data_IF_179472018665
#
_entry.id   IF_179472018665
#
_cell.length_a   1.000
_cell.length_b   1.000
_cell.length_c   1.000
_cell.angle_alpha   90.00
_cell.angle_beta   90.00
_cell.angle_gamma   90.00
#
_symmetry.space_group_name_H-M   'P 1'
#
loop_
_entity.id
_entity.type
_entity.pdbx_description
1 polymer ?
#
# COMPACT_ATOMS: atom_id res chain seq x y z
N UNK A 1 17.35 -16.16 1.34
CA UNK A 1 18.27 -14.74 1.36
C UNK A 1 17.14 -13.31 1.53
N UNK A 2 16.40 -12.50 1.85
CA UNK A 2 15.56 -11.52 1.52
C UNK A 2 16.44 -10.63 0.32
N UNK A 3 15.98 -10.56 -0.77
CA UNK A 3 16.56 -10.26 -1.73
C UNK A 3 15.86 -8.15 -2.40
N UNK A 4 14.39 -8.97 -1.55
CA UNK A 4 13.21 -7.43 -1.94
C UNK A 4 12.29 -7.27 -0.62
N UNK A 5 12.31 -6.13 -1.00
CA UNK A 5 11.24 -5.19 0.29
C UNK A 5 10.49 -4.59 -0.06
N UNK A 6 9.08 -5.00 -0.10
CA UNK A 6 8.09 -4.10 -0.29
C UNK A 6 7.12 -3.64 1.39
N UNK A 7 7.16 -2.29 0.98
CA UNK A 7 6.81 -1.71 2.29
C UNK A 7 5.39 -0.74 2.00
N UNK A 8 4.52 -0.87 2.62
CA UNK A 8 3.65 0.46 2.71
C UNK A 8 3.84 1.76 3.02
N UNK A 9 3.42 2.39 2.68
CA UNK A 9 3.53 3.67 3.48
C UNK A 9 2.92 4.34 4.63
N UNK A 10 1.78 4.90 4.84
CA UNK A 10 0.91 5.42 5.34
C UNK A 10 0.71 4.58 6.56
N UNK A 11 1.29 4.97 7.79
CA UNK A 11 1.14 4.31 9.18
C UNK A 11 2.26 3.42 9.40
N UNK A 12 3.48 3.01 8.19
CA UNK A 12 4.32 1.71 8.10
C UNK A 12 5.63 2.84 8.14
N UNK A 13 6.22 3.18 7.29
CA UNK A 13 6.80 4.53 7.30
C UNK A 13 6.56 5.76 7.71
N UNK A 14 5.15 5.74 7.87
CA UNK A 14 4.95 7.35 8.17
C UNK A 14 4.18 7.16 9.78
N UNK A 15 4.53 8.95 10.50
CA UNK A 15 3.55 8.14 11.66
C UNK A 15 2.06 8.53 11.53
N UNK A 16 1.47 9.06 12.76
CA UNK A 16 -0.24 9.35 12.08
C UNK A 16 -0.56 10.15 11.53
N UNK A 17 0.22 11.30 11.19
CA UNK A 17 0.42 12.54 10.75
C UNK A 17 0.67 12.54 9.20
N UNK A 18 1.02 11.46 9.34
CA UNK A 18 1.25 11.15 7.54
C UNK A 18 3.16 11.70 7.72
N UNK A 19 4.10 11.86 8.30
CA UNK A 19 5.23 12.40 8.45
C UNK A 19 6.23 11.20 8.58
N UNK A 20 7.35 11.50 7.22
CA UNK A 20 7.92 10.23 7.06
C UNK A 20 8.90 10.61 8.13
N UNK A 21 9.16 9.32 9.04
CA UNK A 21 10.44 9.24 10.19
C UNK A 21 11.67 9.80 9.93
N UNK A 22 12.82 9.79 10.13
CA UNK A 22 13.97 10.27 9.55
C UNK A 22 14.79 8.90 9.49
N UNK A 23 14.31 7.89 10.25
CA UNK A 23 14.83 6.74 10.49
C UNK A 23 14.63 5.88 9.73
N UNK A 24 13.00 5.70 9.18
CA UNK A 24 12.76 5.04 8.19
C UNK A 24 13.54 5.62 6.77
N UNK A 25 13.98 6.92 6.65
CA UNK A 25 14.95 7.25 5.73
C UNK A 25 15.98 6.77 5.80
N UNK A 26 16.73 6.76 6.40
CA UNK A 26 17.51 6.02 6.97
C UNK A 26 18.28 4.85 6.53
N UNK A 27 17.10 3.91 6.93
CA UNK A 27 16.75 2.82 7.18
C UNK A 27 16.67 2.16 5.78
N UNK A 28 15.78 2.72 5.10
CA UNK A 28 15.55 2.37 3.52
C UNK A 28 17.09 2.64 2.90
N UNK A 29 17.64 3.57 3.17
CA UNK A 29 19.15 3.97 2.06
C UNK A 29 19.87 2.87 2.47
N UNK A 30 20.15 2.38 3.28
CA UNK A 30 20.73 1.70 4.65
C UNK A 30 20.60 0.31 3.81
N UNK A 31 19.18 -0.13 3.70
CA UNK A 31 18.76 -1.38 2.88
C UNK A 31 19.25 -1.53 1.46
N UNK A 32 19.18 -0.38 0.62
CA UNK A 32 19.65 0.17 -0.85
C UNK A 32 21.08 -0.20 -1.34
N UNK A 33 21.87 0.51 -0.15
CA UNK A 33 23.33 0.56 -0.05
C UNK A 33 24.33 -0.90 0.49
N UNK A 34 23.19 -1.56 0.81
CA UNK A 34 23.69 -3.06 1.12
C UNK A 34 22.82 -4.14 -0.27
N UNK A 35 22.51 -3.04 -1.06
CA UNK A 35 22.34 -4.14 -2.19
C UNK A 35 20.58 -4.75 -2.47
N UNK A 36 19.65 -4.33 -1.22
CA UNK A 36 18.32 -4.75 -0.84
C UNK A 36 17.69 -4.04 -2.18
N UNK A 37 16.59 -4.59 -3.19
CA UNK A 37 15.81 -4.24 -3.81
C UNK A 37 14.39 -3.64 -2.98
N UNK A 38 14.00 -2.41 -2.93
CA UNK A 38 12.80 -1.84 -2.35
C UNK A 38 11.90 -1.25 -2.91
N UNK A 39 10.83 -1.63 -2.75
CA UNK A 39 9.55 -0.84 -3.57
C UNK A 39 8.25 -0.73 -2.58
N UNK A 40 7.73 1.36 -2.53
CA UNK A 40 6.42 1.09 -1.82
C UNK A 40 5.05 0.52 -2.48
N UNK A 41 4.46 0.18 -1.87
CA UNK A 41 3.02 -0.46 -2.40
C UNK A 41 2.20 0.75 -1.41
N UNK A 42 1.05 1.49 -2.00
CA UNK A 42 0.16 2.31 -1.45
C UNK A 42 -1.10 2.98 -1.68
N UNK A 43 -2.29 3.35 -1.20
CA UNK A 43 -3.66 3.94 -1.68
C UNK A 43 -3.28 4.88 -2.32
N UNK A 44 -2.30 5.96 -2.07
CA UNK A 44 -1.56 6.93 -2.74
C UNK A 44 -1.68 6.99 -4.42
N UNK A 45 -1.85 8.09 -5.06
CA UNK A 45 -1.63 8.50 -6.30
C UNK A 45 -0.39 8.14 -6.38
N UNK A 46 -0.20 7.97 -8.16
CA UNK A 46 1.52 8.10 -8.87
C UNK A 46 2.12 8.76 -8.50
N UNK A 47 1.83 10.53 -8.36
CA UNK A 47 2.74 11.44 -8.75
C UNK A 47 3.38 11.82 -6.90
N UNK A 48 2.11 11.05 -5.48
CA UNK A 48 3.24 10.89 -4.66
C UNK A 48 4.17 9.51 -4.65
N UNK A 49 3.87 8.90 -4.99
CA UNK A 49 4.36 7.51 -5.08
C UNK A 49 5.72 8.13 -5.75
N UNK A 50 5.43 8.47 -6.52
CA UNK A 50 6.96 8.95 -7.69
C UNK A 50 7.56 9.80 -7.18
N UNK A 51 7.14 10.70 -6.30
CA UNK A 51 7.63 11.82 -5.23
C UNK A 51 8.39 10.88 -4.38
N UNK A 52 8.11 10.34 -3.43
CA UNK A 52 8.44 9.19 -2.77
C UNK A 52 9.70 8.43 -2.80
N UNK A 53 9.86 7.58 -4.31
CA UNK A 53 10.57 7.29 -4.92
C UNK A 53 12.22 7.51 -5.33
N UNK A 54 11.65 8.79 -5.89
CA UNK A 54 12.69 10.15 -6.23
C UNK A 54 13.53 10.65 -4.56
N UNK A 55 12.80 10.97 -3.70
CA UNK A 55 13.52 11.78 -2.84
C UNK A 55 13.76 10.57 -1.77
N UNK A 56 13.32 9.29 -1.84
CA UNK A 56 13.84 8.41 -0.85
C UNK A 56 15.20 7.67 -1.59
N UNK A 57 15.33 7.32 -2.75
CA UNK A 57 16.05 6.60 -3.76
C UNK A 57 15.95 5.54 -4.24
N UNK A 58 14.68 5.22 -4.21
CA UNK A 58 14.06 3.64 -4.16
C UNK A 58 14.74 3.24 -5.78
N UNK A 59 14.71 2.28 -5.81
CA UNK A 59 15.16 1.33 -6.88
C UNK A 59 14.82 0.65 -7.46
N UNK A 60 13.52 0.16 -6.81
CA UNK A 60 12.45 -1.08 -7.72
C UNK A 60 11.06 -0.05 -8.14
N UNK A 61 10.28 -0.90 -8.77
CA UNK A 61 8.99 -0.43 -9.26
C UNK A 61 8.21 0.49 -7.87
N UNK A 62 7.22 1.20 -7.87
CA UNK A 62 6.70 1.75 -6.92
C UNK A 62 4.73 1.85 -7.40
N UNK A 63 4.09 1.23 -6.52
CA UNK A 63 2.40 1.05 -6.96
C UNK A 63 1.68 2.03 -6.28
N UNK A 64 0.93 2.53 -6.64
CA UNK A 64 -0.18 3.39 -6.31
C UNK A 64 -1.41 2.80 -6.27
N UNK A 65 -2.50 3.25 -5.94
CA UNK A 65 -3.92 2.97 -5.76
C UNK A 65 -4.22 1.70 -5.61
N UNK A 66 -2.97 0.88 -4.30
CA UNK A 66 -3.44 0.08 -3.73
C UNK A 66 -2.87 -0.81 -4.69
N UNK A 67 -2.17 -0.82 -5.73
CA UNK A 67 -1.34 -2.33 -6.96
C UNK A 67 -2.18 -1.93 -7.78
N UNK A 68 -3.00 -1.19 -8.35
CA UNK A 68 -4.01 -0.76 -9.51
C UNK A 68 -2.78 0.27 -10.60
N UNK A 69 -2.08 0.48 -10.34
CA UNK A 69 -1.18 1.65 -10.89
C UNK A 69 0.24 1.11 -10.80
N UNK A 70 1.36 1.28 -11.27
CA UNK A 70 2.76 1.03 -11.24
C UNK A 70 3.49 2.59 -11.86
N UNK A 71 4.32 2.97 -11.60
CA UNK A 71 5.40 3.60 -12.07
C UNK A 71 6.79 2.65 -11.68
N UNK A 72 7.65 2.76 -12.83
CA UNK A 72 8.71 2.38 -12.79
C UNK A 72 9.92 2.63 -14.32
N UNK A 73 10.92 2.94 -14.49
CA UNK A 73 11.96 3.19 -15.32
C UNK A 73 11.24 4.27 -16.66
N UNK A 74 10.63 5.05 -16.15
CA UNK A 74 9.90 6.19 -16.35
C UNK A 74 9.10 5.70 -17.08
N UNK A 75 7.69 5.06 -16.93
CA UNK A 75 6.76 4.30 -17.29
C UNK A 75 5.84 4.17 -16.55
N UNK A 76 4.42 4.80 -16.47
CA UNK A 76 3.33 4.53 -15.75
C UNK A 76 2.39 3.46 -16.78
N UNK A 77 2.38 2.62 -15.73
CA UNK A 77 1.33 1.29 -16.41
C UNK A 77 0.41 1.21 -14.83
N UNK A 78 -0.76 0.96 -16.10
CA UNK A 78 -2.35 0.76 -15.17
C UNK A 78 -2.52 -0.70 -15.77
N UNK A 79 -3.60 -1.24 -14.36
CA UNK A 79 -3.83 -2.42 -14.63
C UNK A 79 -5.16 -2.78 -14.24
N UNK A 80 -5.54 -1.53 -14.09
CA UNK A 80 -7.63 -1.67 -13.92
C UNK A 80 -7.90 -0.17 -14.36
N UNK A 81 -9.41 -0.15 -14.74
CA UNK A 81 -9.96 0.85 -15.62
C UNK A 81 -10.62 2.07 -13.95
N UNK A 82 -10.42 3.46 -14.30
CA UNK A 82 -11.36 4.36 -13.05
C UNK A 82 -12.71 4.38 -13.87
N UNK A 83 -12.61 4.03 -14.85
CA UNK A 83 -14.39 3.97 -15.04
C UNK A 83 -15.42 3.90 -14.27
N UNK A 84 -15.43 2.34 -14.05
CA UNK A 84 -16.62 2.16 -13.11
C UNK A 84 -17.07 2.72 -11.51
N UNK A 85 -14.98 2.92 -11.16
CA UNK A 85 -15.21 3.70 -9.76
C UNK A 85 -15.59 4.70 -9.50
N UNK A 86 -15.37 5.69 -10.48
CA UNK A 86 -15.63 7.00 -10.36
C UNK A 86 -17.49 6.57 -10.99
N UNK A 87 -17.77 6.20 -11.89
CA UNK A 87 -19.40 6.55 -11.96
C UNK A 87 -20.16 5.94 -10.66
N UNK A 88 -19.57 5.40 -9.89
CA UNK A 88 -20.79 4.30 -8.74
C UNK A 88 -19.98 5.76 -7.30
N UNK A 89 -19.01 6.68 -7.61
CA UNK A 89 -18.67 7.63 -6.82
C UNK A 89 -19.98 8.45 -6.91
N UNK A 90 -20.11 9.10 -8.46
CA UNK A 90 -20.79 10.28 -8.32
C UNK A 90 -22.31 9.70 -8.06
N UNK A 91 -22.63 8.25 -8.27
CA UNK A 91 -24.20 7.69 -7.96
C UNK A 91 -24.08 7.40 -6.39
N UNK A 92 -23.11 7.38 -5.47
CA UNK A 92 -23.47 7.30 -4.22
C UNK A 92 -23.17 8.33 -3.41
N UNK A 93 -22.59 9.40 -3.84
CA UNK A 93 -22.19 11.02 -3.46
C UNK A 93 -23.85 11.80 -3.43
N UNK A 94 -25.08 11.39 -4.37
CA UNK A 94 -26.31 11.96 -4.31
C UNK A 94 -26.89 11.24 -3.43
N UNK A 95 -26.27 10.26 -2.50
CA UNK A 95 -27.44 9.47 -1.66
C UNK A 95 -27.03 9.54 -0.55
N UNK A 96 -25.97 9.77 0.02
CA UNK A 96 -25.30 9.54 1.18
C UNK A 96 -24.38 10.58 1.73
N UNK A 97 -23.48 10.49 2.03
CA UNK A 97 -22.69 11.71 3.18
C UNK A 97 -21.42 11.42 2.20
N UNK A 98 -21.06 10.53 1.63
CA UNK A 98 -20.38 10.73 0.57
C UNK A 98 -19.54 11.80 -0.08
N UNK A 99 -18.49 12.15 0.06
CA UNK A 99 -17.85 13.23 -0.62
C UNK A 99 -16.30 12.97 -1.31
N UNK A 100 -16.18 13.28 -2.28
CA UNK A 100 -14.88 12.96 -3.32
C UNK A 100 -13.72 13.90 -2.86
N UNK A 101 -12.54 12.68 -2.64
CA UNK A 101 -11.30 13.27 -2.04
C UNK A 101 -10.69 14.20 -3.22
N UNK A 102 -9.85 15.11 -2.50
CA UNK A 102 -9.34 16.08 -3.95
C UNK A 102 -8.16 15.34 -4.90
N UNK A 103 -7.47 14.02 -4.18
CA UNK A 103 -6.69 13.48 -5.07
C UNK A 103 -7.33 12.34 -6.35
N UNK A 104 -8.48 12.48 -6.23
CA UNK A 104 -9.34 11.80 -7.54
C UNK A 104 -8.80 12.42 -9.01
N UNK A 105 -8.56 13.62 -8.58
CA UNK A 105 -7.88 14.40 -10.17
C UNK A 105 -6.76 13.62 -10.54
N UNK A 106 -5.79 13.09 -9.95
CA UNK A 106 -4.93 12.20 -10.43
C UNK A 106 -4.94 10.61 -10.11
N UNK A 107 -6.53 10.08 -9.70
CA UNK A 107 -6.44 8.81 -9.93
C UNK A 107 -7.09 8.15 -11.13
N UNK A 108 -6.10 7.35 -11.77
CA UNK A 108 -6.27 6.49 -12.81
C UNK A 108 -7.08 5.08 -12.60
N UNK A 109 -6.83 4.10 -11.83
CA UNK A 109 -7.42 3.06 -11.37
C UNK A 109 -8.66 2.36 -10.80
N UNK A 110 -8.86 3.63 -9.75
CA UNK A 110 -9.68 3.60 -8.17
C UNK A 110 -10.15 5.08 -7.98
N UNK A 111 -11.31 5.45 -6.94
CA UNK A 111 -11.83 6.67 -6.34
C UNK A 111 -11.70 6.62 -4.86
N UNK A 112 -11.17 7.96 -4.38
CA UNK A 112 -11.18 8.09 -3.12
C UNK A 112 -12.45 9.08 -2.72
N UNK A 113 -12.70 8.72 -1.31
CA UNK A 113 -13.82 9.34 -0.72
C UNK A 113 -14.00 9.52 0.85
N UNK A 114 -14.59 10.27 1.57
CA UNK A 114 -15.09 10.76 2.43
C UNK A 114 -16.33 10.16 2.93
N UNK A 115 -16.89 9.35 4.32
CA UNK A 115 -18.05 9.64 4.56
C UNK A 115 -18.57 9.16 6.02
N UNK A 116 -19.50 9.59 6.16
CA UNK A 116 -20.48 8.82 7.90
C UNK A 116 -20.38 7.90 8.00
N UNK A 117 -19.38 7.64 9.15
CA UNK A 117 -19.64 5.76 9.57
C UNK A 117 -21.00 5.24 9.53
N UNK A 118 -22.28 6.24 9.44
CA UNK A 118 -23.56 5.21 9.14
C UNK A 118 -23.78 5.23 7.98
N UNK A 119 -23.20 5.43 7.01
CA UNK A 119 -23.53 5.37 5.88
C UNK A 119 -22.29 4.12 5.03
N UNK A 120 -21.72 3.29 6.01
CA UNK A 120 -20.68 2.81 5.57
C UNK A 120 -21.51 1.25 5.21
N UNK A 121 -22.72 0.99 5.84
CA UNK A 121 -23.84 -0.25 5.36
C UNK A 121 -24.40 -0.70 4.13
N UNK A 122 -24.41 1.23 3.90
CA UNK A 122 -25.30 1.30 2.65
C UNK A 122 -24.42 1.22 1.74
N UNK A 123 -22.99 1.84 1.43
CA UNK A 123 -21.86 2.17 0.67
C UNK A 123 -21.47 0.98 0.03
N UNK A 124 -21.05 -0.39 1.05
CA UNK A 124 -20.61 -1.40 0.94
C UNK A 124 -22.10 -2.22 0.07
N UNK A 125 -22.77 -1.99 0.78
CA UNK A 125 -23.76 -3.09 -0.08
C UNK A 125 -24.26 -2.31 -1.73
N UNK A 126 -24.33 -1.15 -1.96
CA UNK A 126 -24.55 -1.15 -3.34
C UNK A 126 -23.14 -0.83 -4.08
N UNK A 127 -21.84 -0.97 -3.30
CA UNK A 127 -21.03 -1.43 -3.78
C UNK A 127 -20.29 -2.46 -4.46
N UNK A 128 -20.88 -3.63 -3.78
CA UNK A 128 -21.52 -5.36 -4.16
C UNK A 128 -22.22 -5.69 -5.38
N UNK A 129 -23.42 -4.38 -5.15
CA UNK A 129 -23.91 -4.32 -6.44
C UNK A 129 -23.42 -4.12 -7.73
N UNK A 130 -22.71 -3.15 -7.68
CA UNK A 130 -21.93 -2.70 -9.02
C UNK A 130 -20.27 -3.73 -8.94
N UNK A 131 -20.28 -4.63 -8.38
CA UNK A 131 -19.04 -5.47 -7.99
C UNK A 131 -18.10 -4.85 -8.20
N UNK A 132 -17.80 -3.72 -7.28
CA UNK A 132 -16.78 -3.11 -6.97
C UNK A 132 -16.60 -3.37 -5.20
N UNK A 133 -14.99 -3.25 -4.80
CA UNK A 133 -14.85 -3.10 -3.42
C UNK A 133 -14.52 -1.78 -2.75
N UNK A 134 -15.17 -2.07 -1.48
CA UNK A 134 -14.79 -0.43 -0.71
C UNK A 134 -13.64 -1.11 -0.02
N UNK A 135 -12.51 -0.52 0.65
CA UNK A 135 -11.55 -0.59 1.43
C UNK A 135 -11.55 0.88 2.10
N UNK A 136 -11.04 1.01 3.36
CA UNK A 136 -10.86 1.56 4.15
C UNK A 136 -9.36 1.70 4.52
N UNK A 137 -8.75 2.90 4.52
CA UNK A 137 -7.32 2.37 4.96
C UNK A 137 -6.56 3.56 5.54
N UNK A 138 -7.63 3.89 6.87
CA UNK A 138 -7.83 4.69 8.05
C UNK A 138 -7.78 6.13 7.63
N UNK A 139 -7.58 6.35 6.68
CA UNK A 139 -6.91 7.80 6.67
C UNK A 139 -8.26 8.20 5.27
N UNK A 140 -8.84 7.46 4.90
CA UNK A 140 -9.10 7.57 3.12
C UNK A 140 -9.98 6.18 3.07
N UNK A 141 -11.02 6.54 2.40
CA UNK A 141 -12.15 5.30 1.84
C UNK A 141 -11.57 5.22 0.07
N UNK A 142 -11.66 3.98 -0.42
CA UNK A 142 -11.33 3.93 -1.88
C UNK A 142 -12.07 2.84 -2.45
N UNK A 143 -12.91 3.08 -3.56
CA UNK A 143 -13.51 2.50 -4.59
C UNK A 143 -12.91 1.74 -5.49
N UNK A 144 -12.77 0.51 -5.59
CA UNK A 144 -11.65 -0.13 -6.47
C UNK A 144 -12.25 -1.21 -7.01
N UNK A 145 -11.44 -2.11 -8.46
CA UNK A 145 -11.96 -2.47 -8.96
C UNK A 145 -11.90 -4.35 -8.43
N UNK A 146 -12.70 -5.19 -8.44
CA UNK A 146 -12.07 -6.65 -8.12
C UNK A 146 -11.09 -7.26 -8.25
N UNK A 147 -10.05 -7.47 -7.44
CA UNK A 147 -9.26 -8.39 -7.59
C UNK A 147 -7.52 -6.84 -7.70
N UNK A 148 -8.11 -5.41 -7.15
CA UNK A 148 -7.40 -4.88 -7.10
C UNK A 148 -6.92 -4.25 -5.57
N UNK A 149 -5.64 -4.91 -5.21
CA UNK A 149 -5.28 -4.91 -3.68
C UNK A 149 -3.25 -4.84 -3.92
N UNK A 150 -3.15 -4.59 -2.85
CA UNK A 150 -1.64 -4.44 -2.78
C UNK A 150 -0.36 -5.50 -2.90
N UNK A 151 -1.60 -7.09 -2.54
CA UNK A 151 -0.89 -8.34 -3.20
C UNK A 151 -0.67 -8.68 -4.36
N UNK A 152 -1.52 -7.90 -5.47
CA UNK A 152 -1.40 -7.98 -6.77
C UNK A 152 -0.01 -6.99 -7.07
N UNK A 153 0.12 -6.47 -6.79
CA UNK A 153 1.62 -5.69 -7.10
C UNK A 153 2.76 -6.95 -6.41
N UNK A 154 2.37 -7.63 -5.58
CA UNK A 154 3.72 -8.31 -5.69
C UNK A 154 3.84 -9.56 -6.55
N UNK A 155 2.34 -9.97 -6.89
CA UNK A 155 2.77 -10.64 -8.55
C UNK A 155 3.21 -10.49 -9.15
N UNK A 156 3.08 -8.70 -9.62
CA UNK A 156 3.48 -7.65 -11.01
C UNK A 156 5.83 -8.05 -10.12
N UNK A 157 5.85 -7.67 -8.89
CA UNK A 157 7.13 -7.60 -8.38
C UNK A 157 7.76 -9.48 -8.81
N UNK A 158 7.24 -10.18 -8.15
CA UNK A 158 7.73 -11.48 -8.75
C UNK A 158 7.87 -11.80 -9.63
N UNK A 159 7.17 -11.18 -10.56
CA UNK A 159 7.32 -11.92 -11.75
C UNK A 159 8.49 -11.16 -12.66
N UNK A 160 8.37 -9.84 -12.46
CA UNK A 160 9.14 -8.77 -13.31
C UNK A 160 11.15 -8.97 -13.06
N UNK A 161 10.73 -9.08 -11.04
CA UNK A 161 12.38 -9.56 -10.75
C UNK A 161 12.67 -11.09 -11.06
N UNK A 162 11.80 -11.83 -11.09
CA UNK A 162 12.51 -13.38 -11.24
C UNK A 162 12.40 -13.71 -9.73
N UNK A 163 11.36 -13.97 -9.16
CA UNK A 163 11.84 -13.94 -6.95
C UNK A 163 11.14 -15.23 -6.94
N UNK A 164 11.60 -15.74 -5.81
CA UNK A 164 10.54 -16.85 -5.54
C UNK A 164 9.83 -15.86 -3.99
N UNK A 165 8.95 -16.10 -3.44
CA UNK A 165 8.33 -15.66 -2.86
C UNK A 165 9.31 -15.39 -1.44
N UNK A 166 9.78 -16.63 -0.73
CA UNK A 166 10.88 -16.79 0.31
C UNK A 166 11.87 -15.43 -0.02
N UNK A 167 12.22 -14.66 -1.24
CA UNK A 167 13.40 -14.14 -0.96
C UNK A 167 11.98 -12.37 -1.18
N UNK A 168 11.16 -12.25 -0.37
CA UNK A 168 10.21 -11.38 -0.71
C UNK A 168 9.98 -10.94 0.63
N UNK A 169 10.31 -10.07 1.69
CA UNK A 169 9.91 -9.63 2.57
C UNK A 169 8.62 -8.34 2.34
N UNK A 170 7.40 -8.53 3.23
CA UNK A 170 6.70 -7.25 3.54
C UNK A 170 6.34 -6.45 4.41
N UNK A 171 6.15 -5.60 4.37
CA UNK A 171 6.20 -4.73 5.83
C UNK A 171 4.72 -3.77 5.58
N UNK A 172 3.85 -4.06 6.66
CA UNK A 172 2.48 -3.33 6.57
C UNK A 172 1.92 -3.02 7.84
N UNK A 173 1.06 -2.32 8.20
CA UNK A 173 0.54 -2.00 9.37
C UNK A 173 -1.35 -1.83 9.64
N UNK A 174 -1.89 -2.22 8.84
CA UNK A 174 -3.00 -2.02 8.43
C UNK A 174 -3.90 -3.00 8.00
N UNK A 175 -5.39 -3.27 7.84
CA UNK A 175 -5.66 -4.44 7.03
C UNK A 175 -6.13 -4.09 5.74
N UNK A 176 -5.61 -3.04 5.02
CA UNK A 176 -5.50 -2.85 3.60
C UNK A 176 -3.76 -3.94 3.27
N UNK A 177 -3.39 -3.77 4.18
CA UNK A 177 -2.02 -4.87 3.85
C UNK A 177 -2.30 -6.31 3.35
N UNK A 178 -3.76 -6.46 4.25
CA UNK A 178 -3.98 -8.15 4.16
C UNK A 178 -4.14 -9.09 2.97
N UNK A 179 -3.89 -8.32 1.56
CA UNK A 179 -3.57 -8.87 0.78
C UNK A 179 -2.32 -9.43 0.44
N UNK A 180 -1.45 -8.47 0.41
CA UNK A 180 -0.19 -8.75 0.93
C UNK A 180 0.54 -9.90 1.98
N UNK A 181 -0.34 -10.30 3.09
CA UNK A 181 0.44 -10.89 4.05
C UNK A 181 -0.42 -12.43 3.76
N UNK A 182 -1.49 -12.60 3.00
CA UNK A 182 -2.28 -14.04 2.26
C UNK A 182 -0.86 -14.33 1.68
N UNK A 183 -0.11 -13.92 1.08
CA UNK A 183 0.65 -14.61 0.18
C UNK A 183 2.13 -15.25 1.00
N UNK A 184 2.41 -16.17 0.57
CA UNK A 184 3.37 -17.14 0.83
C UNK A 184 5.10 -16.44 0.90
N UNK A 185 4.98 -15.28 1.59
CA UNK A 185 6.33 -13.89 1.38
C UNK A 185 6.51 -13.75 3.11
N UNK A 186 7.68 -13.50 3.23
CA UNK A 186 8.08 -13.21 4.77
C UNK A 186 7.60 -11.79 4.81
N UNK A 187 7.42 -11.89 6.39
CA UNK A 187 5.76 -11.07 7.07
C UNK A 187 6.67 -10.46 8.33
N UNK A 188 6.70 -9.04 8.01
CA UNK A 188 7.32 -8.55 9.27
C UNK A 188 5.67 -6.63 9.65
N UNK A 189 5.90 -6.58 10.71
CA UNK A 189 5.04 -4.99 10.97
C UNK A 189 5.60 -4.85 12.50
N UNK A 190 5.18 -3.20 11.86
CA UNK A 190 5.33 -2.41 13.13
C UNK A 190 4.67 -2.33 14.87
N UNK A 191 5.01 -2.11 16.07
CA UNK A 191 3.97 -2.03 16.94
C UNK A 191 2.64 -1.66 16.91
N UNK A 192 2.56 -0.24 16.65
CA UNK A 192 1.07 0.05 15.77
C UNK A 192 0.59 -0.98 14.74
N UNK A 193 0.68 -1.93 13.94
CA UNK A 193 0.02 -2.57 13.63
C UNK A 193 -1.21 -3.31 13.91
N UNK A 194 -2.21 -2.83 13.14
CA UNK A 194 -3.65 -3.86 13.47
C UNK A 194 -3.11 -5.17 13.93
N UNK A 195 -3.93 -6.09 14.64
CA UNK A 195 -3.99 -7.34 15.57
C UNK A 195 -3.94 -8.49 14.69
N UNK A 196 -5.29 -8.14 13.79
CA UNK A 196 -5.05 -8.78 12.36
C UNK A 196 -3.45 -8.58 11.36
N UNK A 197 -2.56 -8.44 11.21
CA UNK A 197 -1.50 -7.63 10.67
C UNK A 197 -0.58 -8.54 11.50
N UNK A 198 -0.50 -8.03 12.76
CA UNK A 198 0.29 -9.03 14.31
C UNK A 198 0.06 -9.96 14.02
N UNK A 199 -0.69 -11.02 14.11
CA UNK A 199 -1.10 -12.31 13.63
C UNK A 199 -0.33 -13.32 12.54
N UNK A 200 -0.93 -12.63 11.54
CA UNK A 200 0.23 -13.12 10.30
C UNK A 200 1.94 -12.96 10.16
N UNK A 201 2.09 -12.00 10.92
CA UNK A 201 3.59 -11.72 11.09
C UNK A 201 4.12 -12.49 11.51
N UNK A 202 5.68 -12.49 11.23
CA UNK A 202 6.65 -13.65 11.22
C UNK A 202 7.60 -13.07 12.48
N UNK A 203 7.39 -11.62 12.52
CA UNK A 203 8.32 -10.44 13.34
C UNK A 203 7.35 -9.67 13.42
N UNK A 204 7.06 -9.09 14.50
CA UNK A 204 6.42 -8.39 15.33
C UNK A 204 7.44 -7.02 16.18
N UNK A 205 7.91 -5.63 15.59
CA UNK A 205 8.93 -4.86 16.10
C UNK A 205 8.38 -4.42 17.14
N UNK A 206 9.34 -3.86 18.23
CA UNK A 206 8.79 -3.16 19.24
C UNK A 206 8.61 -1.78 18.97
N UNK A 207 9.39 -1.02 17.75
CA UNK A 207 9.41 -0.06 17.16
C UNK A 207 8.25 0.06 16.33
N UNK A 208 7.87 1.34 15.85
CA UNK A 208 6.84 2.02 15.04
C UNK A 208 6.95 3.36 14.15
N UNK A 209 6.12 3.39 13.33
CA UNK A 209 6.30 4.50 12.43
C UNK A 209 7.64 4.85 11.76
N UNK A 210 8.16 3.47 10.92
CA UNK A 210 8.98 3.73 10.23
C UNK A 210 10.48 3.54 10.91
N UNK A 211 10.52 3.69 12.70
CA UNK A 211 11.61 2.90 13.22
C UNK A 211 11.70 1.52 13.44
N UNK A 212 10.95 0.47 13.31
CA UNK A 212 10.97 -0.42 12.78
C UNK A 212 11.79 -1.20 11.79
N UNK A 213 11.83 -0.40 10.65
CA UNK A 213 12.74 -0.81 9.13
C UNK A 213 14.10 -1.08 10.17
N UNK A 214 14.90 -0.62 10.42
CA UNK A 214 16.61 -0.75 10.69
C UNK A 214 15.62 -2.45 11.44
N UNK A 215 14.95 -1.91 12.81
CA UNK A 215 14.97 -3.24 13.36
C UNK A 215 14.61 -4.56 12.70
N UNK A 216 13.34 -4.27 11.81
CA UNK A 216 12.92 -5.38 10.97
C UNK A 216 14.27 -6.27 10.14
N UNK A 217 14.79 -5.24 9.03
CA UNK A 217 16.40 -5.57 8.12
C UNK A 217 16.87 -6.35 9.13
N UNK A 218 17.45 -5.95 10.53
CA UNK A 218 18.20 -6.51 11.51
C UNK A 218 18.20 -8.07 11.82
N UNK A 219 16.58 -7.88 11.68
CA UNK A 219 16.03 -9.44 12.09
C UNK A 219 15.74 -10.53 11.13
N UNK A 220 15.62 -10.20 10.06
CA UNK A 220 15.93 -10.91 8.37
C UNK A 220 17.34 -10.70 7.83
N UNK A 221 18.54 -10.63 8.55
CA UNK A 221 19.67 -10.38 7.84
C UNK A 221 19.99 -9.99 6.80
N UNK A 222 19.27 -8.77 6.93
CA UNK A 222 19.41 -7.87 5.50
C UNK A 222 20.97 -7.07 5.59
N UNK A 223 20.68 -6.55 7.06
CA UNK A 223 21.90 -5.54 6.93
C UNK A 223 23.06 -5.94 8.23
#
# INVERSE_FOLDING_TARGET
>A
MIKFMVLDVDGTITDQNRIISPEAIKSIRRGLENGLQISLVSGNVIPVMYGLKTFLGINAPVFGENGGIMYYNGKIEKFFEKSKPFQFLEYISGKSSVKSYFTNQWRETSAAFSMNPEDEGFVSAEAEKWNLEIVNSKFTWHIMNPGQNKGYALDIIKKQFELNWDDILVVGDSDNDNSMFSLPVKKACPYNATETIKSMSEYVSSESYGNEINDIMVKFHII
#
